data_IF_816398020368
#
_entry.id   IF_816398020368
#
_cell.length_a   1.000
_cell.length_b   1.000
_cell.length_c   1.000
_cell.angle_alpha   90.00
_cell.angle_beta   90.00
_cell.angle_gamma   90.00
#
_symmetry.space_group_name_H-M   'P 1'
#
loop_
_entity.id
_entity.type
_entity.pdbx_description
1 polymer ?
#
# COMPACT_ATOMS: atom_id res chain seq x y z
N UNK A 1 -19.27 -0.93 8.14
CA UNK A 1 -17.87 -1.36 7.94
C UNK A 1 -16.98 -0.48 8.19
N UNK A 2 -15.59 -1.13 9.08
CA UNK A 2 -14.80 -0.45 9.80
C UNK A 2 -13.56 0.37 8.59
N UNK A 3 -13.35 1.11 8.44
CA UNK A 3 -11.97 1.53 7.78
C UNK A 3 -10.53 1.45 7.60
N UNK A 4 -10.19 0.20 7.44
CA UNK A 4 -8.77 -0.21 7.70
C UNK A 4 -8.01 0.95 7.45
N UNK A 5 -6.96 1.28 8.25
CA UNK A 5 -6.15 2.38 7.69
C UNK A 5 -4.74 1.07 7.48
N UNK A 6 -4.33 1.50 6.57
CA UNK A 6 -2.98 0.82 6.62
C UNK A 6 -1.99 1.73 6.60
N UNK A 7 -0.51 1.41 7.36
CA UNK A 7 0.41 2.17 7.14
C UNK A 7 0.87 2.12 5.99
N UNK A 8 1.66 3.37 6.03
CA UNK A 8 2.48 3.50 4.08
C UNK A 8 3.09 2.66 4.01
N UNK A 9 4.17 2.06 5.08
CA UNK A 9 5.59 0.96 4.85
C UNK A 9 4.47 -0.10 4.35
N UNK A 10 3.41 -0.69 4.96
CA UNK A 10 2.83 -1.74 4.57
C UNK A 10 2.25 -1.53 3.03
N UNK A 11 1.81 -0.42 2.69
CA UNK A 11 1.47 -0.17 1.33
C UNK A 11 2.63 0.20 0.39
N UNK A 12 3.80 0.67 0.36
CA UNK A 12 4.75 0.91 0.06
C UNK A 12 5.78 -0.99 -0.26
N UNK A 13 5.43 -1.49 0.66
CA UNK A 13 5.43 -3.15 0.78
C UNK A 13 4.56 -4.06 -0.35
N UNK A 14 3.43 -3.62 -0.18
CA UNK A 14 2.65 -4.25 -1.06
C UNK A 14 2.79 -3.69 -2.58
N UNK A 15 2.94 -2.69 -2.97
CA UNK A 15 3.51 -1.67 -3.79
C UNK A 15 5.16 -2.41 -4.83
N UNK A 16 5.72 -2.94 -3.89
CA UNK A 16 6.72 -3.52 -4.11
C UNK A 16 7.07 -4.85 -4.74
N UNK A 17 5.79 -5.65 -3.88
CA UNK A 17 6.05 -7.01 -4.29
C UNK A 17 4.62 -7.04 -5.48
N UNK A 18 3.86 -6.39 -6.05
CA UNK A 18 3.16 -5.78 -7.46
C UNK A 18 4.08 -5.66 -8.56
N UNK A 19 5.45 -5.06 -8.19
CA UNK A 19 6.55 -5.54 -9.47
C UNK A 19 6.66 -6.53 -9.94
N UNK A 20 6.65 -7.61 -8.83
CA UNK A 20 6.69 -9.46 -9.07
C UNK A 20 6.00 -9.67 -9.32
N UNK A 21 4.92 -9.85 -8.52
CA UNK A 21 3.28 -10.60 -8.64
C UNK A 21 2.26 -9.97 -9.18
N UNK A 22 1.48 -11.27 -9.47
CA UNK A 22 0.32 -10.41 -9.67
C UNK A 22 -0.70 -10.15 -8.76
N UNK A 23 -1.46 -8.98 -9.11
CA UNK A 23 -2.70 -8.57 -7.66
C UNK A 23 -3.58 -9.56 -7.38
N UNK A 24 -3.61 -10.65 -7.60
CA UNK A 24 -4.30 -11.75 -7.43
C UNK A 24 -3.46 -12.00 -5.75
N UNK A 25 -2.30 -12.48 -6.31
CA UNK A 25 -1.48 -13.07 -5.79
C UNK A 25 -0.77 -12.43 -4.03
N UNK A 26 -0.64 -11.19 -5.02
CA UNK A 26 -0.56 -10.15 -3.75
C UNK A 26 -1.89 -9.65 -2.31
N UNK A 27 -2.76 -9.71 -3.12
CA UNK A 27 -3.66 -10.03 -2.30
C UNK A 27 -4.25 -11.05 -1.63
N UNK A 28 -3.82 -12.04 -1.87
CA UNK A 28 -3.64 -13.44 -0.79
C UNK A 28 -2.82 -13.35 0.17
N UNK A 29 -1.77 -13.24 -0.06
CA UNK A 29 -0.35 -12.70 0.98
C UNK A 29 -0.54 -12.24 1.70
N UNK A 30 -1.11 -10.99 1.29
CA UNK A 30 -1.22 -9.34 2.30
C UNK A 30 -2.78 -9.84 3.02
N UNK A 31 -3.60 -10.55 2.67
CA UNK A 31 -5.00 -11.01 3.34
C UNK A 31 -5.53 -9.33 2.75
N UNK A 32 -5.66 -8.85 1.59
CA UNK A 32 -5.74 -7.34 1.50
C UNK A 32 -6.93 -7.38 0.59
N UNK A 33 -8.18 -6.58 -0.06
CA UNK A 33 -8.95 -6.69 -1.14
C UNK A 33 -8.20 -6.27 -2.53
N UNK A 34 -8.26 -6.66 -3.51
CA UNK A 34 -7.70 -6.60 -4.73
C UNK A 34 -8.06 -5.04 -5.15
N UNK A 35 -9.37 -4.34 -4.90
CA UNK A 35 -9.65 -2.98 -4.92
C UNK A 35 -8.67 -2.04 -4.56
N UNK A 36 -8.67 -2.43 -2.94
CA UNK A 36 -7.73 -1.75 -2.39
C UNK A 36 -6.47 -1.40 -2.83
N UNK A 37 -5.68 -2.95 -2.90
CA UNK A 37 -4.45 -2.82 -3.76
C UNK A 37 -4.04 -2.01 -5.40
N UNK A 38 -5.44 -1.79 -6.12
CA UNK A 38 -5.45 -1.40 -7.12
C UNK A 38 -5.71 0.60 -7.19
N UNK A 39 -6.21 0.52 -5.99
CA UNK A 39 -6.33 2.04 -5.69
C UNK A 39 -4.82 2.66 -5.34
N UNK A 40 -4.28 2.12 -4.54
CA UNK A 40 -2.80 2.13 -3.99
C UNK A 40 -1.58 2.53 -5.53
N UNK A 41 -2.35 1.57 -6.44
CA UNK A 41 -1.17 1.70 -7.67
C UNK A 41 -1.41 2.47 -8.60
N UNK A 42 -3.00 3.16 -8.34
CA UNK A 42 -3.35 4.34 -8.90
C UNK A 42 -2.33 5.48 -8.44
N UNK A 43 -2.55 5.46 -7.35
CA UNK A 43 -1.80 6.64 -6.02
C UNK A 43 -0.27 6.39 -5.66
N UNK A 44 0.30 5.33 -6.48
CA UNK A 44 1.60 4.94 -6.38
C UNK A 44 2.74 6.06 -6.47
N UNK A 45 2.36 7.16 -6.98
CA UNK A 45 3.20 8.41 -7.15
C UNK A 45 3.28 9.31 -5.86
N UNK A 46 2.27 9.58 -5.39
CA UNK A 46 1.53 9.97 -3.86
C UNK A 46 2.55 8.83 -3.17
N UNK A 47 2.05 7.98 -3.13
CA UNK A 47 2.68 7.08 -1.98
C UNK A 47 4.07 7.08 -2.01
N UNK A 48 4.75 7.09 -3.18
CA UNK A 48 6.49 6.82 -3.57
C UNK A 48 7.14 8.85 -2.86
N UNK A 49 6.40 9.91 -3.23
CA UNK A 49 6.33 11.09 -2.65
C UNK A 49 6.00 11.36 -1.63
N UNK A 50 5.78 10.34 -0.65
CA UNK A 50 5.39 10.68 0.78
C UNK A 50 6.90 10.10 1.21
N UNK A 51 7.45 11.15 1.57
CA UNK A 51 8.71 11.34 2.03
C UNK A 51 8.52 11.51 4.15
N UNK A 52 7.33 11.02 4.82
CA UNK A 52 6.53 10.91 5.75
C UNK A 52 6.22 12.52 6.13
N UNK A 53 4.97 12.43 7.24
CA UNK A 53 4.72 13.05 8.36
C UNK A 53 5.67 13.81 8.85
N UNK A 54 6.39 14.91 9.04
CA UNK A 54 7.18 15.98 9.82
C UNK A 54 6.54 15.57 11.07
N UNK A 55 5.49 14.78 11.44
CA UNK A 55 5.14 14.87 13.18
C UNK A 55 5.57 13.24 13.91
N UNK A 56 6.92 13.39 13.59
CA UNK A 56 7.82 12.20 15.15
C UNK A 56 8.79 12.63 15.29
N UNK A 57 9.72 14.10 15.12
CA UNK A 57 10.30 14.47 16.29
C UNK A 57 10.10 14.09 17.54
N UNK A 58 10.11 13.09 18.40
CA UNK A 58 10.77 12.93 19.81
C UNK A 58 11.97 12.14 19.93
#
# INVERSE_FOLDING_TARGET
MTRITYPIAFKLEALKLLETLSDYKVAALLNVARRTLRNWQKQRNELLAYKGNKKRLK
#
